data_IF_351275131999
#
_entry.id   IF_351275131999
#
_cell.length_a   1.000
_cell.length_b   1.000
_cell.length_c   1.000
_cell.angle_alpha   90.00
_cell.angle_beta   90.00
_cell.angle_gamma   90.00
#
_symmetry.space_group_name_H-M   'P 1'
#
loop_
_entity.id
_entity.type
_entity.pdbx_description
1 polymer ?
#
# COMPACT_ATOMS: atom_id res chain seq x y z
N UNK A 1 -12.13 3.92 -4.46
CA UNK A 1 -10.65 4.13 -4.77
C UNK A 1 -10.07 4.67 -3.59
N UNK A 2 -9.10 3.56 -3.14
CA UNK A 2 -8.11 3.64 -1.71
C UNK A 2 -6.63 4.22 -2.53
N UNK A 3 -6.69 4.44 -3.80
CA UNK A 3 -5.43 4.48 -4.40
C UNK A 3 -4.84 5.59 -4.13
N UNK A 4 -5.07 6.54 -3.38
CA UNK A 4 -5.19 8.61 -3.18
C UNK A 4 -4.62 8.73 -2.18
N UNK A 5 -3.70 8.25 -1.17
CA UNK A 5 -3.35 8.64 -0.17
C UNK A 5 -1.38 8.08 -0.47
N UNK A 6 -1.51 9.41 -1.09
CA UNK A 6 0.51 8.99 -1.19
C UNK A 6 0.67 9.56 0.21
N UNK A 7 1.27 8.64 1.24
CA UNK A 7 1.36 9.64 2.44
C UNK A 7 2.51 10.35 2.36
N UNK A 8 2.24 11.75 2.30
CA UNK A 8 3.27 12.42 1.75
C UNK A 8 4.83 12.10 3.06
N UNK A 9 4.42 11.76 4.39
CA UNK A 9 4.98 10.85 5.06
C UNK A 9 6.28 10.22 4.25
N UNK A 10 5.46 9.08 3.40
CA UNK A 10 6.69 8.09 2.68
C UNK A 10 7.55 8.92 1.28
N UNK A 11 6.95 9.83 1.08
CA UNK A 11 7.94 10.64 0.12
C UNK A 11 9.01 11.83 0.78
N UNK A 12 8.71 12.27 1.88
CA UNK A 12 9.75 12.80 2.74
C UNK A 12 10.72 11.70 3.29
N UNK A 13 9.79 10.79 3.79
CA UNK A 13 11.68 9.60 4.49
C UNK A 13 12.36 9.54 3.57
N UNK A 14 11.45 9.57 2.16
CA UNK A 14 12.49 8.62 1.05
C UNK A 14 13.25 9.84 0.39
N UNK A 15 13.09 10.72 0.47
CA UNK A 15 13.99 12.31 0.15
C UNK A 15 15.41 12.62 0.68
N UNK A 16 14.56 12.05 2.59
CA UNK A 16 15.52 11.94 3.41
C UNK A 16 16.34 10.53 3.25
N UNK A 17 16.02 9.36 3.16
CA UNK A 17 16.71 8.88 3.31
C UNK A 17 17.94 8.51 1.86
N UNK A 18 17.41 9.34 0.69
CA UNK A 18 18.29 9.63 -0.32
C UNK A 18 19.73 10.43 0.21
N UNK A 19 19.28 11.18 1.23
CA UNK A 19 20.49 12.27 1.23
C UNK A 19 21.21 11.69 1.84
N UNK A 20 20.53 10.62 3.18
CA UNK A 20 21.25 9.80 3.88
C UNK A 20 22.62 8.51 3.03
N UNK A 21 21.89 8.54 2.00
CA UNK A 21 22.81 6.92 1.00
C UNK A 21 24.24 7.79 0.41
N UNK A 22 23.83 9.35 -0.10
CA UNK A 22 24.53 10.38 -0.43
C UNK A 22 25.70 10.65 0.51
N UNK A 23 25.54 10.38 1.47
CA UNK A 23 27.11 11.01 2.83
C UNK A 23 27.04 9.93 3.78
N UNK A 24 26.88 8.72 2.40
CA UNK A 24 27.21 7.25 3.08
C UNK A 24 26.79 6.63 4.32
N UNK A 25 25.68 7.03 4.79
CA UNK A 25 25.21 7.13 5.56
C UNK A 25 24.07 5.84 5.77
N UNK A 26 24.62 4.50 5.73
CA UNK A 26 23.76 3.67 4.59
C UNK A 26 22.90 2.69 6.16
N UNK A 27 23.57 2.69 7.29
CA UNK A 27 22.33 2.01 8.53
C UNK A 27 21.61 3.49 8.91
N UNK A 28 21.49 4.35 8.47
CA UNK A 28 20.52 5.55 8.98
C UNK A 28 19.10 5.47 7.69
N UNK A 29 20.43 5.44 6.39
CA UNK A 29 19.28 5.60 5.35
C UNK A 29 18.30 3.67 4.81
N UNK A 30 18.78 3.38 5.52
CA UNK A 30 17.87 2.03 5.10
C UNK A 30 16.90 2.07 6.30
N UNK A 31 16.69 2.26 7.74
CA UNK A 31 16.14 2.45 8.66
C UNK A 31 14.98 3.96 8.47
N UNK A 32 15.45 4.66 7.72
CA UNK A 32 14.14 5.75 6.98
C UNK A 32 13.83 5.16 5.82
N UNK A 33 14.18 4.53 5.04
CA UNK A 33 13.70 3.85 3.80
C UNK A 33 12.41 2.69 4.15
N UNK A 34 12.81 1.85 5.20
CA UNK A 34 11.74 0.83 5.72
C UNK A 34 10.69 1.61 6.71
N UNK A 35 11.14 2.87 7.24
CA UNK A 35 9.98 3.48 7.40
C UNK A 35 9.06 4.11 6.78
N UNK A 36 9.49 4.29 5.26
CA UNK A 36 8.85 5.27 3.90
C UNK A 36 8.00 3.41 3.39
N UNK A 37 8.39 2.27 3.98
CA UNK A 37 7.68 1.46 3.17
C UNK A 37 6.65 0.43 4.22
N UNK A 38 6.76 1.19 5.50
CA UNK A 38 5.66 1.02 6.61
C UNK A 38 4.80 2.03 6.23
N UNK A 39 4.64 3.27 6.13
CA UNK A 39 3.80 4.45 5.58
C UNK A 39 3.27 4.07 4.49
N UNK A 40 3.54 3.23 3.31
CA UNK A 40 3.02 3.00 2.05
C UNK A 40 3.73 1.95 1.57
N UNK A 41 3.20 0.70 1.80
CA UNK A 41 3.52 -0.49 1.73
C UNK A 41 3.96 -1.07 0.07
N UNK A 42 3.84 0.05 -0.99
CA UNK A 42 3.47 0.06 -1.99
C UNK A 42 4.80 0.84 -2.87
N UNK A 43 5.16 1.55 -2.05
CA UNK A 43 6.25 2.47 -2.45
C UNK A 43 7.43 2.11 -3.14
N UNK A 44 7.05 1.70 -4.90
CA UNK A 44 8.63 1.14 -5.58
C UNK A 44 9.58 1.90 -5.19
N UNK A 45 9.86 3.32 -5.20
CA UNK A 45 11.05 3.77 -5.40
C UNK A 45 11.70 3.79 -3.92
N UNK A 46 11.02 3.67 -3.07
CA UNK A 46 11.68 3.23 -1.23
C UNK A 46 12.24 1.80 -1.59
N UNK A 47 11.52 0.96 -2.00
CA UNK A 47 11.79 -0.36 -1.83
C UNK A 47 13.74 -0.88 -2.81
N UNK A 48 12.99 0.00 -4.55
CA UNK A 48 14.63 -0.10 -5.03
C UNK A 48 15.43 0.40 -4.10
N UNK A 49 15.53 1.33 -3.52
CA UNK A 49 16.57 2.25 -3.00
C UNK A 49 17.35 1.67 -1.81
N UNK A 50 16.17 0.71 -1.33
CA UNK A 50 16.31 -0.06 0.54
C UNK A 50 17.24 -1.13 -0.40
N UNK A 51 16.52 -2.07 -0.91
CA UNK A 51 16.97 -3.11 -1.89
C UNK A 51 18.63 -2.53 -2.13
N UNK A 52 18.81 -1.78 -3.00
CA UNK A 52 20.36 -1.06 -2.95
C UNK A 52 21.34 -0.74 -1.62
N UNK A 53 20.70 -0.23 -0.79
CA UNK A 53 21.96 -0.11 0.22
C UNK A 53 21.72 -0.96 1.30
N UNK A 54 20.83 -2.35 1.15
CA UNK A 54 21.15 -3.95 1.49
C UNK A 54 22.14 -4.47 0.90
N UNK A 55 22.32 -4.62 -0.52
CA UNK A 55 23.65 -5.17 -1.17
C UNK A 55 24.85 -4.02 -1.01
N UNK A 56 24.41 -3.00 -0.72
CA UNK A 56 25.99 -2.11 -0.26
C UNK A 56 26.59 -2.36 1.21
N UNK A 57 25.66 -2.82 2.07
CA UNK A 57 25.61 -2.92 3.31
C UNK A 57 26.15 -4.51 3.28
N UNK A 58 25.61 -5.58 2.30
CA UNK A 58 26.13 -6.86 2.29
C UNK A 58 25.29 -7.63 3.42
N UNK A 59 23.77 -7.10 3.74
CA UNK A 59 22.76 -7.28 4.31
C UNK A 59 22.01 -8.45 3.70
N UNK A 60 22.74 -9.76 3.06
CA UNK A 60 21.49 -10.06 2.36
C UNK A 60 20.65 -11.10 3.31
N UNK A 61 20.57 -10.90 3.99
CA UNK A 61 19.35 -12.10 4.83
C UNK A 61 18.19 -11.18 4.69
N UNK A 62 18.57 -9.59 5.24
CA UNK A 62 17.51 -8.47 5.46
C UNK A 62 17.00 -8.19 4.03
N UNK A 63 17.94 -8.37 2.82
CA UNK A 63 17.04 -8.58 1.49
C UNK A 63 16.26 -9.23 1.61
N UNK A 64 16.50 -10.48 1.65
CA UNK A 64 15.86 -11.85 1.56
C UNK A 64 14.37 -11.71 1.70
N UNK A 65 14.48 -11.12 3.41
CA UNK A 65 13.09 -10.46 3.60
C UNK A 65 12.10 -9.60 3.00
N UNK A 66 12.90 -8.54 2.77
CA UNK A 66 12.59 -7.64 2.19
C UNK A 66 12.26 -8.06 0.67
N UNK A 67 12.70 -8.78 0.17
CA UNK A 67 12.22 -9.59 -1.71
C UNK A 67 10.73 -10.68 -1.16
N UNK A 68 10.85 -11.23 -0.08
CA UNK A 68 10.06 -12.07 0.31
C UNK A 68 8.50 -11.50 0.69
N UNK A 69 8.71 -10.05 1.61
CA UNK A 69 7.43 -9.26 2.11
C UNK A 69 6.89 -8.21 0.89
N UNK A 70 7.49 -8.14 -0.39
CA UNK A 70 7.46 -7.46 -1.52
C UNK A 70 6.48 -8.28 -2.42
N UNK A 71 7.11 -9.73 -3.04
CA UNK A 71 6.15 -10.20 -3.95
C UNK A 71 4.81 -10.82 -3.04
N UNK A 72 5.22 -11.08 -1.91
CA UNK A 72 3.43 -11.57 -1.28
C UNK A 72 3.08 -10.44 -0.82
N UNK A 73 2.71 -9.08 -1.12
CA UNK A 73 2.60 -7.95 -1.25
C UNK A 73 1.73 -8.04 -2.74
N UNK A 74 2.70 -8.19 -3.78
CA UNK A 74 1.65 -8.21 -5.13
C UNK A 74 0.83 -9.43 -5.08
N UNK A 75 1.26 -10.05 -4.80
CA UNK A 75 -0.04 -11.61 -4.74
C UNK A 75 -1.12 -11.28 -4.04
N UNK A 76 -1.11 -10.28 -2.88
CA UNK A 76 -2.42 -9.99 -2.31
C UNK A 76 -3.16 -8.76 -3.30
N UNK A 77 -1.90 -7.97 -4.31
CA UNK A 77 -2.95 -6.93 -4.76
C UNK A 77 -3.67 -7.20 -6.26
N UNK A 78 -3.12 -8.19 -6.32
CA UNK A 78 -4.22 -9.27 -7.54
C UNK A 78 -5.59 -9.51 -7.06
N UNK A 79 -5.51 -10.04 -5.57
CA UNK A 79 -6.82 -10.96 -5.20
C UNK A 79 -7.84 -9.73 -5.04
N UNK A 80 -7.46 -8.15 -4.95
CA UNK A 80 -8.69 -7.73 -4.57
C UNK A 80 -9.37 -7.01 -5.02
N UNK A 81 -9.54 -7.44 -7.00
CA UNK A 81 -10.42 -6.64 -8.13
C UNK A 81 -11.36 -7.92 -8.82
N UNK A 82 -11.95 -9.03 -7.94
CA UNK A 82 -12.62 -9.74 -8.45
C UNK A 82 -13.82 -9.84 -7.96
N UNK A 83 -15.07 -9.17 -6.42
CA UNK A 83 -15.81 -9.39 -5.82
C UNK A 83 -16.55 -8.18 -5.60
N UNK A 84 -16.84 -7.49 -6.72
CA UNK A 84 -17.71 -6.01 -6.24
C UNK A 84 -18.65 -6.32 -7.72
N UNK A 85 -19.45 -7.24 -7.91
CA UNK A 85 -20.65 -7.28 -8.88
C UNK A 85 -21.00 -8.40 -8.39
N UNK A 86 -21.61 -8.11 -7.86
CA UNK A 86 -23.45 -8.70 -7.51
C UNK A 86 -24.16 -8.68 -6.60
N UNK A 87 -24.76 -7.06 -6.66
CA UNK A 87 -26.37 -7.82 -5.53
C UNK A 87 -27.17 -6.05 -6.21
N UNK A 88 -27.84 -6.22 -7.23
CA UNK A 88 -28.70 -4.78 -7.31
C UNK A 88 -29.59 -5.69 -6.93
N UNK A 89 -29.82 -6.64 -5.65
CA UNK A 89 -31.37 -7.02 -5.81
C UNK A 89 -32.39 -6.13 -5.92
N UNK A 90 -33.08 -5.72 -7.03
CA UNK A 90 -34.52 -5.12 -7.93
C UNK A 90 -35.57 -5.70 -6.64
N UNK A 91 -35.72 -5.04 -5.45
CA UNK A 91 -37.43 -5.38 -4.78
C UNK A 91 -38.68 -4.55 -5.44
N UNK A 92 -39.13 -4.65 -6.45
CA UNK A 92 -40.31 -4.11 -6.76
C UNK A 92 -41.29 -4.87 -6.06
N UNK A 93 -42.79 -4.06 -5.64
CA UNK A 93 -43.17 -4.43 -4.92
C UNK A 93 -43.96 -3.57 -3.67
N UNK A 94 -44.12 -2.35 -3.65
CA UNK A 94 -45.30 -2.05 -2.48
C UNK A 94 -46.37 -0.91 -2.79
N UNK A 95 -46.94 -2.10 -3.69
CA UNK A 95 -48.25 -1.49 -3.75
C UNK A 95 -49.32 -1.33 -2.89
N UNK A 96 -49.58 -0.24 -1.95
CA UNK A 96 -50.27 -0.25 -1.19
C UNK A 96 -51.07 1.12 -1.05
N UNK A 97 -52.28 0.83 -1.40
CA UNK A 97 -53.25 1.79 -1.97
C UNK A 97 -53.97 2.55 -0.44
N UNK A 98 -53.96 3.25 0.14
CA UNK A 98 -54.74 3.73 1.30
C UNK A 98 -56.15 4.04 0.95
N UNK A 99 -56.95 2.35 0.83
CA UNK A 99 -58.50 2.93 1.04
C UNK A 99 -59.22 4.22 1.53
N UNK A 100 -59.39 5.24 1.21
CA UNK A 100 -60.38 6.20 2.27
C UNK A 100 -61.60 5.79 2.25
N UNK A 101 -61.72 4.82 3.92
CA UNK A 101 -63.08 4.83 4.49
C UNK A 101 -63.57 6.05 4.60
N UNK A 102 -65.01 5.92 4.70
CA UNK A 102 -65.90 6.84 4.37
C UNK A 102 -66.67 7.18 5.84
N UNK A 103 -66.86 8.53 6.16
CA UNK A 103 -67.74 8.83 7.25
C UNK A 103 -68.25 10.25 6.52
#
# INVERSE_FOLDING_TARGET
KILERVPCSAGIKYNLGRGLIQQKELDSAAKTLEGALQDCGNYVPAYQHLRHVYEQLGRTQDLKRLDAMWTSAEAQAEEADDDDEDELEFLDEAEGSPTRDRV
#
